data_IF_712786095842
#
_entry.id   IF_712786095842
#
_cell.length_a   1.000
_cell.length_b   1.000
_cell.length_c   1.000
_cell.angle_alpha   90.00
_cell.angle_beta   90.00
_cell.angle_gamma   90.00
#
_symmetry.space_group_name_H-M   'P 1'
#
loop_
_entity.id
_entity.type
_entity.pdbx_description
1 polymer ?
#
# COMPACT_ATOMS: atom_id res chain seq x y z
N UNK A 1 -32.13 -49.68 15.41
CA UNK A 1 -31.73 -48.39 15.99
C UNK A 1 -29.86 -48.47 16.24
N UNK A 2 -29.07 -48.94 15.48
CA UNK A 2 -27.30 -48.70 15.51
C UNK A 2 -26.52 -48.37 14.55
N UNK A 3 -27.09 -47.33 13.40
CA UNK A 3 -25.93 -47.42 12.59
C UNK A 3 -26.13 -45.95 12.09
N UNK A 4 -26.26 -45.15 12.90
CA UNK A 4 -26.34 -43.42 12.75
C UNK A 4 -25.51 -42.92 13.49
N UNK A 5 -24.61 -43.38 14.73
CA UNK A 5 -23.88 -42.89 15.51
C UNK A 5 -22.10 -42.81 15.29
N UNK A 6 -21.73 -43.47 14.07
CA UNK A 6 -20.36 -43.18 13.59
C UNK A 6 -19.98 -42.54 12.68
N UNK A 7 -21.14 -41.67 12.34
CA UNK A 7 -20.97 -40.67 11.01
C UNK A 7 -20.13 -39.34 11.56
N UNK A 8 -19.84 -39.02 13.10
CA UNK A 8 -19.37 -37.83 13.51
C UNK A 8 -18.06 -37.32 14.02
N UNK A 9 -17.29 -38.42 13.50
CA UNK A 9 -15.98 -38.15 14.23
C UNK A 9 -15.11 -38.45 13.15
N UNK A 10 -15.81 -38.02 11.92
CA UNK A 10 -14.22 -38.03 11.11
C UNK A 10 -14.05 -36.39 10.40
N UNK A 11 -15.30 -35.95 10.93
CA UNK A 11 -15.24 -34.12 10.26
C UNK A 11 -14.43 -33.11 11.38
N UNK A 12 -13.39 -34.00 12.40
CA UNK A 12 -12.74 -33.02 13.27
C UNK A 12 -11.29 -32.73 12.71
N UNK A 13 -10.92 -33.35 12.01
CA UNK A 13 -9.54 -33.16 11.33
C UNK A 13 -8.78 -32.37 10.17
N UNK A 14 -9.64 -31.92 9.35
CA UNK A 14 -9.52 -31.24 8.28
C UNK A 14 -9.45 -29.63 8.27
N UNK A 15 -9.66 -29.22 9.64
CA UNK A 15 -9.77 -27.46 9.54
C UNK A 15 -8.27 -26.75 10.15
N UNK A 16 -7.02 -27.74 10.70
CA UNK A 16 -5.45 -27.28 10.62
C UNK A 16 -4.88 -26.70 9.34
N UNK A 17 -5.66 -26.00 8.23
CA UNK A 17 -5.36 -25.13 7.15
C UNK A 17 -4.35 -24.32 7.89
N UNK A 18 -2.81 -25.04 7.86
CA UNK A 18 -1.78 -24.27 7.84
C UNK A 18 -2.06 -22.92 6.95
N UNK A 19 -1.64 -21.77 7.69
CA UNK A 19 -1.71 -20.49 6.87
C UNK A 19 0.06 -20.85 6.67
N UNK A 20 0.17 -20.92 5.37
CA UNK A 20 1.42 -20.84 4.98
C UNK A 20 1.49 -19.47 4.72
N UNK A 21 1.80 -19.11 6.08
CA UNK A 21 2.53 -17.02 6.23
C UNK A 21 4.01 -17.76 5.16
N UNK A 22 4.33 -15.89 4.22
CA UNK A 22 4.76 -15.75 2.98
C UNK A 22 6.39 -16.71 4.55
N UNK A 23 7.11 -17.24 2.89
CA UNK A 23 8.27 -17.93 3.15
C UNK A 23 9.55 -17.54 3.93
N UNK A 24 9.02 -15.80 3.78
CA UNK A 24 10.16 -15.04 3.90
C UNK A 24 9.69 -14.35 5.27
N UNK A 25 10.44 -13.56 6.20
CA UNK A 25 9.92 -12.66 7.45
C UNK A 25 9.92 -10.98 6.52
N UNK A 26 8.72 -10.20 6.46
CA UNK A 26 9.39 -8.57 6.17
C UNK A 26 10.51 -8.18 6.72
N UNK A 27 11.40 -7.22 5.48
CA UNK A 27 12.28 -6.92 5.89
C UNK A 27 12.33 -5.92 6.72
N UNK A 28 13.59 -5.63 7.39
CA UNK A 28 13.90 -5.00 8.89
C UNK A 28 14.55 -3.83 8.23
N UNK A 29 14.61 -2.75 8.68
CA UNK A 29 15.14 -1.15 8.21
C UNK A 29 16.46 -0.59 9.38
N UNK A 30 17.42 -1.21 8.92
CA UNK A 30 18.68 -0.44 9.88
C UNK A 30 19.18 0.19 10.41
N UNK A 31 19.67 0.93 11.29
CA UNK A 31 19.47 2.19 11.81
C UNK A 31 18.43 2.93 11.39
N UNK A 32 17.24 2.60 11.52
CA UNK A 32 16.14 3.54 11.50
C UNK A 32 16.02 4.19 12.95
N UNK A 33 16.24 3.80 14.05
CA UNK A 33 16.81 4.53 15.39
C UNK A 33 17.83 6.23 15.08
N UNK A 34 18.09 6.13 13.96
CA UNK A 34 19.12 7.56 13.98
C UNK A 34 17.87 8.61 13.74
N UNK A 35 16.59 8.39 13.03
CA UNK A 35 16.02 9.72 12.72
C UNK A 35 14.95 9.45 13.49
N UNK A 36 14.80 9.11 15.38
CA UNK A 36 14.04 9.11 16.03
C UNK A 36 14.39 10.31 16.46
N UNK A 37 15.15 11.51 15.95
CA UNK A 37 15.39 12.71 16.84
C UNK A 37 14.57 13.89 15.38
N UNK A 38 14.10 13.19 14.49
CA UNK A 38 12.88 13.79 13.27
C UNK A 38 11.54 13.81 14.04
N UNK A 39 11.29 15.16 14.00
CA UNK A 39 9.99 15.26 14.51
C UNK A 39 9.12 15.19 13.65
N UNK A 40 8.24 14.27 13.96
CA UNK A 40 7.20 14.04 12.25
C UNK A 40 5.80 15.09 12.79
N UNK A 41 5.62 15.66 12.20
CA UNK A 41 4.33 16.43 12.77
C UNK A 41 2.86 16.48 11.38
N UNK A 42 2.31 15.23 12.28
CA UNK A 42 1.22 13.65 11.66
C UNK A 42 -0.09 15.26 11.40
N UNK A 43 0.07 15.65 10.14
CA UNK A 43 -1.41 16.11 10.34
C UNK A 43 -2.35 15.77 9.14
N UNK A 44 -2.45 14.57 8.96
CA UNK A 44 -3.04 13.85 7.85
C UNK A 44 -4.70 14.00 8.62
N UNK A 45 -5.54 13.53 7.76
CA UNK A 45 -6.87 13.23 8.18
C UNK A 45 -6.79 12.15 9.12
N UNK A 46 -7.31 12.00 10.26
CA UNK A 46 -7.42 10.95 11.35
C UNK A 46 -7.72 9.57 10.42
N UNK A 47 -8.42 9.44 9.99
CA UNK A 47 -8.89 8.53 8.62
C UNK A 47 -8.07 7.36 8.21
N UNK A 48 -7.28 8.24 7.71
CA UNK A 48 -6.50 7.67 6.79
C UNK A 48 -5.23 6.67 7.45
N UNK A 49 -4.78 6.82 8.59
CA UNK A 49 -4.66 5.82 9.85
C UNK A 49 -5.62 4.22 10.14
N UNK A 50 -6.55 3.97 9.40
CA UNK A 50 -7.52 3.70 10.17
C UNK A 50 -8.00 2.78 8.42
N UNK A 51 -8.47 1.17 8.56
CA UNK A 51 -8.43 0.33 7.64
C UNK A 51 -10.11 0.84 7.03
N UNK A 52 -10.25 0.88 6.14
CA UNK A 52 -11.59 1.07 5.44
C UNK A 52 -12.11 0.13 4.01
N UNK A 53 -13.25 -0.63 4.32
CA UNK A 53 -13.53 -1.08 2.89
C UNK A 53 -14.61 -0.60 2.55
N UNK A 54 -14.38 -0.36 1.01
CA UNK A 54 -15.41 0.42 0.72
C UNK A 54 -16.67 -0.15 0.08
N UNK A 55 -16.33 -1.32 -0.98
CA UNK A 55 -17.54 -1.92 -0.91
C UNK A 55 -17.37 -3.65 -1.60
N UNK A 56 -17.80 -4.25 -0.96
CA UNK A 56 -17.96 -5.76 -1.04
C UNK A 56 -18.86 -6.55 -2.38
N UNK A 57 -19.81 -5.08 -2.72
CA UNK A 57 -21.05 -5.69 -3.93
C UNK A 57 -19.77 -5.62 -4.90
N UNK A 58 -19.74 -6.83 -5.78
CA UNK A 58 -19.83 -7.02 -7.47
C UNK A 58 -20.24 -5.56 -8.17
N UNK A 59 -21.10 -5.51 -8.07
CA UNK A 59 -21.95 -4.47 -8.70
C UNK A 59 -21.62 -2.81 -8.45
N UNK A 60 -20.45 -2.71 -7.43
CA UNK A 60 -20.48 -1.12 -6.95
C UNK A 60 -19.15 -0.79 -7.47
N UNK A 61 -18.57 0.51 -7.82
CA UNK A 61 -17.53 0.90 -8.45
C UNK A 61 -16.55 1.00 -7.60
N UNK A 62 -17.28 1.14 -5.94
CA UNK A 62 -16.09 0.66 -5.06
C UNK A 62 -15.51 -0.65 -4.28
N UNK A 63 -16.00 -1.38 -5.58
CA UNK A 63 -16.27 -3.05 -5.14
C UNK A 63 -14.56 -3.44 -5.17
N UNK A 64 -14.21 -3.73 -4.07
CA UNK A 64 -12.78 -4.69 -4.18
C UNK A 64 -11.88 -3.89 -3.47
N UNK A 65 -12.07 -2.22 -3.52
CA UNK A 65 -11.23 -1.21 -3.16
C UNK A 65 -11.57 -1.10 -1.14
N UNK A 66 -10.07 -0.58 -0.72
CA UNK A 66 -10.13 -0.48 0.74
C UNK A 66 -8.77 0.38 0.79
N UNK A 67 -8.87 0.47 1.80
CA UNK A 67 -7.77 2.00 2.53
C UNK A 67 -7.27 1.02 3.33
N UNK A 68 -6.03 0.58 3.05
CA UNK A 68 -4.74 0.15 4.59
C UNK A 68 -4.48 0.54 6.07
N UNK A 69 -4.62 0.26 6.89
CA UNK A 69 -4.32 0.75 7.51
C UNK A 69 -2.45 1.15 7.93
N UNK A 70 -2.38 2.03 8.61
CA UNK A 70 -1.34 2.28 8.93
C UNK A 70 -0.04 1.39 10.22
N UNK A 71 -0.79 0.62 10.85
CA UNK A 71 -0.26 -0.42 11.63
C UNK A 71 -0.28 -2.07 10.79
N UNK A 72 -0.41 -2.03 9.71
CA UNK A 72 -0.37 -3.01 8.54
C UNK A 72 1.36 -2.84 8.25
N UNK A 73 2.43 -2.51 8.82
CA UNK A 73 3.31 -2.52 8.10
C UNK A 73 4.24 -2.08 10.09
N UNK A 74 5.48 -2.71 10.15
CA UNK A 74 6.55 -1.87 11.04
C UNK A 74 7.60 -1.98 10.25
N UNK A 75 8.39 -0.79 9.80
CA UNK A 75 7.56 0.78 10.42
C UNK A 75 6.55 1.04 10.14
N UNK A 76 5.78 2.22 10.73
CA UNK A 76 4.45 2.70 9.73
C UNK A 76 5.26 3.41 8.37
N UNK A 77 4.35 3.59 7.51
CA UNK A 77 4.82 4.16 6.01
C UNK A 77 5.44 6.31 6.73
N UNK A 78 4.61 6.54 7.54
CA UNK A 78 4.97 8.21 8.04
C UNK A 78 7.05 7.94 8.67
N UNK A 79 7.12 6.71 9.60
CA UNK A 79 8.22 6.31 10.04
C UNK A 79 9.32 6.16 9.10
N UNK A 80 8.95 5.17 8.48
CA UNK A 80 9.46 4.94 6.97
C UNK A 80 10.22 6.48 6.68
N UNK A 81 9.10 7.41 5.98
CA UNK A 81 9.33 8.38 5.32
C UNK A 81 10.40 9.13 6.06
N UNK A 82 9.88 9.32 7.23
CA UNK A 82 11.20 10.43 8.28
C UNK A 82 12.63 9.59 8.33
N UNK A 83 12.61 8.28 7.93
CA UNK A 83 14.20 7.63 8.04
C UNK A 83 14.56 8.13 6.88
N UNK A 84 13.69 7.33 5.56
CA UNK A 84 14.73 7.64 4.31
C UNK A 84 14.98 9.55 3.77
N UNK A 85 14.16 10.32 4.49
CA UNK A 85 14.01 11.42 4.05
C UNK A 85 16.00 12.17 4.96
N UNK A 86 15.64 11.76 6.31
CA UNK A 86 16.71 12.13 6.80
C UNK A 86 18.08 11.27 6.27
N UNK A 87 18.17 9.95 5.42
CA UNK A 87 19.17 9.49 4.83
C UNK A 87 19.44 10.27 3.79
N UNK A 88 18.35 11.12 2.67
CA UNK A 88 18.09 11.86 1.49
C UNK A 88 18.46 13.28 1.73
N UNK A 89 18.28 13.51 3.06
CA UNK A 89 18.80 15.48 3.24
C UNK A 89 19.19 15.15 3.88
N UNK A 90 20.62 15.61 4.10
CA UNK A 90 21.87 15.58 5.76
C UNK A 90 21.33 16.98 6.37
N UNK A 91 20.60 18.07 5.96
CA UNK A 91 19.85 19.23 5.72
C UNK A 91 19.14 19.30 7.59
N UNK A 92 18.43 18.23 7.44
CA UNK A 92 17.33 17.22 8.38
C UNK A 92 18.15 17.18 9.85
N UNK A 93 18.95 17.22 9.28
CA UNK A 93 20.22 16.85 10.84
C UNK A 93 20.33 18.10 11.58
N UNK A 94 19.87 19.36 10.84
CA UNK A 94 20.13 20.71 11.80
C UNK A 94 18.29 21.15 11.70
N UNK A 95 17.23 20.67 11.12
CA UNK A 95 15.86 20.81 11.00
C UNK A 95 15.05 20.05 11.34
N UNK A 96 15.09 19.14 12.14
CA UNK A 96 14.56 17.71 12.45
C UNK A 96 12.88 17.76 12.48
N UNK A 97 12.66 18.55 11.63
CA UNK A 97 10.72 18.19 10.94
C UNK A 97 10.35 17.95 10.18
N UNK A 98 9.70 17.26 9.49
CA UNK A 98 8.95 16.68 8.58
C UNK A 98 7.15 16.98 8.77
N UNK A 99 6.80 17.44 8.16
CA UNK A 99 4.65 18.05 8.34
C UNK A 99 4.44 16.56 7.39
N UNK A 100 3.71 15.94 7.47
CA UNK A 100 3.15 14.56 6.92
C UNK A 100 1.84 15.46 6.92
N UNK A 101 1.22 15.46 5.78
CA UNK A 101 -0.19 16.24 5.55
C UNK A 101 -1.09 14.95 4.61
N UNK A 102 -0.72 13.78 3.96
CA UNK A 102 -1.26 12.76 3.59
C UNK A 102 -0.47 11.77 3.49
N UNK A 103 -0.38 10.81 3.83
CA UNK A 103 0.25 9.18 3.95
C UNK A 103 -1.19 7.98 3.99
N UNK A 104 -1.47 8.00 2.73
CA UNK A 104 -2.96 7.04 2.44
C UNK A 104 -1.99 5.64 1.70
N UNK A 105 -2.50 4.43 1.73
CA UNK A 105 -2.48 3.59 1.09
C UNK A 105 -3.72 2.75 0.65
N UNK A 106 -4.48 2.62 -1.20
CA UNK A 106 -5.45 2.46 -1.15
C UNK A 106 -4.86 0.85 -2.07
N UNK A 107 -5.20 -0.51 -1.50
CA UNK A 107 -5.43 -1.46 -2.62
C UNK A 107 -6.78 -1.67 -3.39
N UNK A 108 -6.52 -1.75 -4.63
CA UNK A 108 -7.28 -2.12 -5.63
C UNK A 108 -7.20 -3.24 -6.04
N UNK A 109 -8.35 -4.29 -6.21
CA UNK A 109 -8.12 -6.05 -6.59
C UNK A 109 -9.46 -6.04 -7.51
N UNK A 110 -10.27 -4.95 -7.81
CA UNK A 110 -11.34 -4.76 -8.79
C UNK A 110 -11.71 -5.29 -9.80
N UNK A 111 -10.10 -5.06 -10.59
CA UNK A 111 -10.09 -5.29 -12.26
C UNK A 111 -10.14 -7.39 -12.07
N UNK A 112 -9.03 -7.57 -11.01
CA UNK A 112 -8.70 -8.88 -11.05
C UNK A 112 -10.17 -9.51 -10.38
N UNK A 113 -10.86 -9.59 -9.14
CA UNK A 113 -12.04 -10.41 -8.75
C UNK A 113 -12.68 -9.90 -9.87
N UNK A 114 -13.19 -9.21 -10.46
CA UNK A 114 -14.39 -8.91 -11.59
C UNK A 114 -13.95 -10.09 -12.54
N UNK A 115 -12.87 -10.15 -13.06
CA UNK A 115 -12.13 -11.29 -14.42
C UNK A 115 -12.36 -12.47 -14.03
N UNK A 116 -12.28 -12.61 -12.23
CA UNK A 116 -11.92 -13.88 -11.93
C UNK A 116 -13.99 -14.89 -11.66
N UNK A 117 -14.69 -13.78 -11.56
CA UNK A 117 -15.69 -13.89 -11.12
C UNK A 117 -16.38 -14.24 -12.35
N UNK A 118 -16.31 -13.08 -13.53
CA UNK A 118 -16.43 -13.97 -14.89
C UNK A 118 -15.82 -14.69 -15.84
N UNK A 119 -15.24 -15.69 -15.55
CA UNK A 119 -13.87 -16.35 -15.44
C UNK A 119 -15.23 -17.84 -14.99
N UNK A 120 -15.88 -17.32 -13.89
CA UNK A 120 -16.45 -19.10 -13.10
C UNK A 120 -15.49 -18.90 -12.28
N UNK A 121 -14.84 -18.39 -11.74
CA UNK A 121 -14.26 -18.57 -10.54
C UNK A 121 -14.75 -17.58 -9.32
N UNK A 122 -15.40 -18.38 -8.37
CA UNK A 122 -16.05 -17.57 -7.51
C UNK A 122 -15.10 -17.57 -6.35
N UNK A 123 -13.61 -16.49 -6.47
CA UNK A 123 -12.81 -16.78 -5.42
C UNK A 123 -13.56 -15.47 -4.58
N UNK A 124 -13.97 -15.28 -3.77
CA UNK A 124 -14.42 -15.12 -2.50
C UNK A 124 -12.91 -13.96 -1.83
N UNK A 125 -12.72 -13.39 -0.76
CA UNK A 125 -11.44 -13.03 -0.55
C UNK A 125 -11.12 -14.10 0.76
N UNK A 126 -12.16 -15.21 1.02
CA UNK A 126 -11.98 -16.38 1.56
C UNK A 126 -11.21 -17.16 0.34
N UNK A 127 -11.79 -17.99 -0.69
CA UNK A 127 -11.66 -18.53 -1.73
C UNK A 127 -10.04 -18.64 -2.30
N UNK A 128 -9.45 -17.07 -2.25
CA UNK A 128 -8.11 -16.90 -2.81
C UNK A 128 -7.32 -18.02 -2.01
N UNK A 129 -7.48 -18.02 -0.68
CA UNK A 129 -6.62 -19.16 0.06
C UNK A 129 -6.57 -20.85 -0.72
N UNK A 130 -7.68 -21.31 -1.40
CA UNK A 130 -7.76 -22.19 -2.02
C UNK A 130 -7.35 -23.05 -3.22
N UNK A 131 -7.18 -21.97 -4.10
CA UNK A 131 -6.96 -21.43 -5.60
C UNK A 131 -5.06 -21.06 -5.23
N UNK A 132 -4.07 -21.88 -5.68
CA UNK A 132 -2.55 -21.29 -5.10
C UNK A 132 -2.24 -20.34 -5.71
N UNK A 133 -1.43 -19.84 -5.61
CA UNK A 133 -0.85 -18.26 -5.45
C UNK A 133 -1.09 -17.91 -6.91
N UNK A 134 -1.71 -16.89 -7.14
CA UNK A 134 -1.69 -16.11 -8.56
C UNK A 134 -0.71 -15.39 -8.96
N UNK A 135 -0.26 -16.26 -9.98
CA UNK A 135 1.09 -15.60 -10.79
C UNK A 135 0.38 -14.49 -11.21
N UNK A 136 0.65 -13.00 -10.92
CA UNK A 136 0.20 -11.94 -11.41
C UNK A 136 1.31 -11.71 -12.63
N UNK A 137 0.62 -10.83 -13.50
CA UNK A 137 1.58 -9.98 -14.91
C UNK A 137 2.64 -8.60 -13.68
N UNK A 138 3.77 -9.07 -13.85
CA UNK A 138 4.39 -8.07 -13.46
C UNK A 138 4.40 -6.27 -13.97
N UNK A 139 4.48 -5.06 -13.16
CA UNK A 139 5.30 -4.56 -14.42
C UNK A 139 5.63 -3.33 -13.33
N UNK A 140 6.28 -2.21 -13.34
CA UNK A 140 7.24 -1.23 -13.10
C UNK A 140 5.94 -0.09 -11.99
N UNK A 141 6.68 0.14 -10.70
CA UNK A 141 6.38 1.04 -10.11
C UNK A 141 6.44 2.57 -10.91
N UNK A 142 5.05 2.97 -10.66
CA UNK A 142 5.09 4.25 -11.99
C UNK A 142 4.64 5.39 -10.86
N UNK A 143 5.46 6.52 -10.41
CA UNK A 143 5.34 7.55 -9.69
C UNK A 143 4.90 9.09 -10.22
N UNK A 144 4.19 9.81 -9.66
CA UNK A 144 3.72 11.27 -10.62
C UNK A 144 3.61 11.61 -9.30
N UNK A 145 3.89 13.40 -9.03
CA UNK A 145 3.06 14.48 -9.12
C UNK A 145 2.22 14.82 -9.09
N UNK A 146 1.34 15.31 -8.01
CA UNK A 146 0.46 15.51 -7.90
C UNK A 146 -0.54 16.68 -7.34
N UNK A 147 -1.31 17.62 -7.53
CA UNK A 147 -1.60 18.45 -6.51
C UNK A 147 -2.46 18.19 -5.55
N UNK A 148 -1.73 18.68 -4.09
CA UNK A 148 -2.91 18.48 -3.32
C UNK A 148 -3.95 18.15 -2.85
N UNK A 149 -4.12 19.54 -2.99
CA UNK A 149 -5.95 20.14 -3.32
C UNK A 149 -6.99 18.47 -4.10
N UNK A 150 -6.26 17.98 -4.50
CA UNK A 150 -6.74 16.47 -5.45
C UNK A 150 -7.02 15.73 -4.43
N UNK A 151 -6.21 15.59 -3.41
CA UNK A 151 -6.51 14.76 -2.54
C UNK A 151 -7.96 15.34 -1.52
N UNK A 152 -7.95 16.52 -1.28
CA UNK A 152 -8.80 17.02 -0.34
C UNK A 152 -10.06 16.90 -1.15
N UNK A 153 -10.18 16.97 -2.05
CA UNK A 153 -11.28 17.46 -2.65
C UNK A 153 -12.07 16.04 -3.35
N UNK A 154 -11.47 14.57 -2.62
CA UNK A 154 -12.19 13.27 -2.95
C UNK A 154 -12.00 12.63 -1.64
N UNK A 155 -12.29 13.41 -0.31
CA UNK A 155 -12.50 13.01 0.84
C UNK A 155 -14.22 13.00 0.68
N UNK A 156 -14.77 11.58 2.19
CA UNK A 156 -15.71 11.16 2.02
C UNK A 156 -16.15 10.13 1.02
N UNK A 157 -17.01 10.18 0.70
CA UNK A 157 -18.11 8.96 -0.10
C UNK A 157 -17.21 9.19 -1.79
N UNK A 158 -16.67 10.13 -2.10
CA UNK A 158 -15.84 9.98 -3.09
C UNK A 158 -14.14 9.55 -2.86
N UNK A 159 -14.13 8.66 -1.75
CA UNK A 159 -12.57 8.58 -1.44
C UNK A 159 -12.05 7.06 -2.02
N UNK A 160 -13.17 6.06 -2.44
CA UNK A 160 -12.40 5.13 -3.37
C UNK A 160 -12.01 5.52 -4.50
N UNK A 161 -12.37 6.96 -5.15
CA UNK A 161 -12.05 6.74 -6.48
C UNK A 161 -10.24 7.03 -6.52
N UNK A 162 -9.89 7.76 -5.70
CA UNK A 162 -8.67 7.60 -5.19
C UNK A 162 -7.51 6.23 -5.39
N UNK A 163 -8.14 5.27 -5.76
CA UNK A 163 -7.32 4.03 -6.00
C UNK A 163 -7.70 3.76 -7.26
N UNK A 164 -8.14 4.52 -8.39
CA UNK A 164 -8.51 4.31 -9.60
C UNK A 164 -6.88 4.46 -10.35
N UNK A 165 -6.61 4.09 -11.41
CA UNK A 165 -6.12 3.80 -12.52
C UNK A 165 -6.25 3.79 -14.08
N UNK A 166 -5.58 4.42 -14.28
CA UNK A 166 -6.09 3.89 -16.06
C UNK A 166 -5.57 2.87 -17.04
N UNK A 167 -5.64 2.51 -17.85
CA UNK A 167 -5.21 1.45 -18.45
C UNK A 167 -3.70 1.35 -18.86
N UNK A 168 -3.43 3.13 -19.42
CA UNK A 168 -2.39 2.97 -19.60
C UNK A 168 -1.22 2.77 -18.54
N UNK A 169 -1.79 2.97 -17.03
CA UNK A 169 -1.19 3.29 -15.79
C UNK A 169 -0.54 1.81 -15.61
N UNK A 170 -1.76 0.81 -15.84
CA UNK A 170 -2.00 -0.91 -15.60
C UNK A 170 -2.72 -1.49 -16.48
N UNK A 171 -1.78 -1.76 -17.96
CA UNK A 171 -2.38 -2.39 -18.84
C UNK A 171 -2.45 -3.99 -18.45
N UNK A 172 -2.19 -4.36 -17.56
CA UNK A 172 -2.09 -6.02 -17.34
C UNK A 172 -3.25 -6.16 -16.68
N UNK A 173 -3.95 -5.34 -15.77
CA UNK A 173 -5.40 -5.13 -15.13
C UNK A 173 -4.66 -5.75 -13.63
N UNK A 174 -3.94 -5.71 -13.36
CA UNK A 174 -3.24 -6.68 -12.03
C UNK A 174 -3.71 -5.63 -10.66
N UNK A 175 -3.92 -6.21 -9.94
CA UNK A 175 -3.70 -6.03 -8.36
C UNK A 175 -3.28 -5.02 -8.05
N UNK A 176 -3.25 -3.28 -7.79
CA UNK A 176 -2.50 -2.64 -7.04
C UNK A 176 -2.36 -1.76 -5.75
N UNK A 177 -1.68 -1.43 -5.40
CA UNK A 177 -1.50 -0.30 -4.84
C UNK A 177 -1.68 0.91 -5.03
N UNK A 178 -1.85 1.83 -4.44
CA UNK A 178 -2.25 3.30 -4.66
C UNK A 178 -1.94 4.01 -3.79
N UNK A 179 -0.18 4.28 -3.64
CA UNK A 179 0.00 4.89 -2.34
C UNK A 179 0.32 6.64 -2.39
N UNK A 180 -0.47 7.37 -1.87
CA UNK A 180 -0.21 9.23 -1.56
C UNK A 180 0.62 9.38 -0.49
N UNK A 181 1.71 10.20 -0.59
CA UNK A 181 2.48 10.98 -0.04
C UNK A 181 2.46 12.32 -0.48
N UNK A 182 2.12 13.52 0.70
CA UNK A 182 2.11 14.62 0.51
C UNK A 182 2.64 15.18 2.00
N UNK A 183 3.89 15.69 1.66
CA UNK A 183 4.82 15.92 2.80
C UNK A 183 5.62 17.14 2.53
N UNK A 184 5.67 18.44 3.55
CA UNK A 184 6.69 19.05 4.08
C UNK A 184 8.03 18.85 4.68
N UNK A 185 9.12 18.61 3.60
CA UNK A 185 10.72 18.46 3.97
C UNK A 185 11.20 19.43 3.86
N UNK A 186 12.00 20.12 4.70
CA UNK A 186 13.00 21.22 4.47
C UNK A 186 11.93 22.59 4.33
N UNK A 187 10.60 23.04 4.48
CA UNK A 187 10.09 24.01 4.15
C UNK A 187 9.20 23.73 2.97
N UNK A 188 9.37 22.60 2.27
CA UNK A 188 8.80 22.34 1.11
C UNK A 188 7.88 21.41 0.92
N UNK A 189 6.78 21.41 0.11
CA UNK A 189 5.34 20.47 0.45
C UNK A 189 5.77 19.92 -1.31
N UNK A 190 5.87 19.05 -0.96
CA UNK A 190 5.54 17.55 -2.40
C UNK A 190 4.09 16.73 -2.35
N UNK A 191 3.42 16.31 -3.50
CA UNK A 191 2.73 15.80 -3.00
C UNK A 191 2.89 15.00 -4.51
N UNK A 192 2.57 13.32 -4.09
CA UNK A 192 3.13 12.26 -4.86
C UNK A 192 1.79 11.19 -5.02
N UNK A 193 1.41 10.54 -6.29
CA UNK A 193 1.13 9.22 -6.54
C UNK A 193 1.43 8.35 -6.60
N UNK A 194 1.94 7.51 -6.52
CA UNK A 194 2.56 6.14 -6.46
C UNK A 194 1.58 4.96 -6.61
N UNK A 195 1.94 3.87 -7.83
CA UNK A 195 1.17 3.07 -8.16
C UNK A 195 2.07 1.64 -8.44
N UNK A 196 1.79 0.48 -7.32
CA UNK A 196 2.65 -0.42 -6.73
C UNK A 196 1.81 -1.81 -7.23
N UNK A 197 2.14 -2.25 -8.49
CA UNK A 197 1.78 -3.33 -9.55
C UNK A 197 2.79 -4.90 -8.75
N UNK A 198 2.67 -5.76 -8.58
CA UNK A 198 3.12 -7.21 -8.55
C UNK A 198 4.46 -6.40 -9.58
N UNK A 199 5.67 -6.76 -8.85
CA UNK A 199 6.82 -6.45 -9.68
C UNK A 199 7.95 -7.51 -9.61
N UNK A 200 8.28 -7.33 -11.00
CA UNK A 200 9.47 -8.66 -11.63
C UNK A 200 10.70 -8.82 -10.40
N UNK A 201 10.54 -10.11 -10.31
CA UNK A 201 11.53 -10.66 -9.11
C UNK A 201 11.06 -10.17 -7.51
N UNK A 202 9.98 -9.86 -7.26
CA UNK A 202 9.38 -9.43 -6.01
C UNK A 202 7.90 -10.33 -6.09
N UNK A 203 7.35 -11.43 -6.30
CA UNK A 203 6.21 -11.92 -6.12
C UNK A 203 5.53 -11.70 -4.72
N UNK A 204 6.01 -11.79 -3.91
CA UNK A 204 5.79 -11.77 -2.61
C UNK A 204 5.99 -10.24 -1.75
N UNK A 205 6.10 -9.30 -2.56
CA UNK A 205 5.94 -7.78 -2.26
C UNK A 205 5.35 -7.44 -0.71
N UNK A 206 6.12 -7.39 0.17
CA UNK A 206 5.59 -6.83 1.34
C UNK A 206 5.22 -5.44 1.03
N UNK A 207 4.32 -4.89 1.47
CA UNK A 207 3.70 -3.63 1.84
C UNK A 207 4.51 -2.42 2.00
N UNK A 208 5.57 -2.56 3.28
CA UNK A 208 6.79 -2.00 3.76
C UNK A 208 8.18 -1.57 2.67
N UNK A 209 8.09 -2.75 1.82
CA UNK A 209 8.48 -2.43 0.66
C UNK A 209 8.07 -1.30 -0.35
N UNK A 210 6.86 -2.00 -0.41
CA UNK A 210 6.04 -0.72 -1.52
C UNK A 210 6.38 0.60 -1.08
N UNK A 211 6.25 1.13 0.31
CA UNK A 211 6.42 2.31 0.73
C UNK A 211 7.50 2.46 0.37
N UNK A 212 8.55 1.72 0.70
CA UNK A 212 10.09 2.10 0.46
C UNK A 212 10.67 2.34 -0.96
N UNK A 213 9.56 1.90 -2.04
CA UNK A 213 10.09 2.38 -3.08
C UNK A 213 9.48 3.91 -3.51
N UNK A 214 8.29 3.58 -3.08
CA UNK A 214 7.72 4.99 -3.39
C UNK A 214 7.69 6.16 -2.41
N UNK A 215 8.18 5.99 -1.10
CA UNK A 215 9.00 7.38 -0.44
C UNK A 215 10.27 7.39 -1.44
N UNK A 216 11.24 6.31 -2.03
CA UNK A 216 12.32 6.87 -2.50
C UNK A 216 12.01 7.34 -3.79
N UNK A 217 10.81 7.18 -4.64
CA UNK A 217 10.46 8.26 -6.03
C UNK A 217 10.38 10.06 -5.03
N UNK A 218 9.08 9.43 -4.66
CA UNK A 218 9.37 10.73 -3.80
C UNK A 218 10.07 12.14 -3.52
N UNK A 219 11.06 11.17 -2.87
CA UNK A 219 12.15 12.05 -2.32
C UNK A 219 12.98 12.35 -3.63
N UNK A 220 13.42 12.19 -4.45
CA UNK A 220 13.61 12.31 -5.52
C UNK A 220 13.11 13.42 -6.17
N UNK A 221 11.48 13.35 -6.53
CA UNK A 221 10.74 14.40 -6.54
C UNK A 221 10.87 16.01 -5.74
N UNK A 222 11.36 15.70 -4.74
CA UNK A 222 11.90 16.62 -3.64
C UNK A 222 13.00 17.22 -4.27
N UNK A 223 13.74 15.99 -4.62
CA UNK A 223 14.87 16.81 -5.14
C UNK A 223 15.43 17.75 -6.16
N UNK A 224 14.42 17.27 -7.53
CA UNK A 224 14.06 17.83 -8.87
C UNK A 224 13.80 19.14 -8.77
N UNK A 225 12.70 19.68 -7.52
CA UNK A 225 12.41 21.25 -7.36
C UNK A 225 13.12 21.58 -6.52
N UNK A 226 14.14 21.11 -5.89
CA UNK A 226 15.33 22.05 -5.26
C UNK A 226 17.23 21.74 -5.67
N UNK A 227 17.10 22.33 -6.82
CA UNK A 227 18.22 22.96 -7.53
C UNK A 227 19.81 23.30 -6.69
N UNK A 228 19.64 23.06 -5.20
CA UNK A 228 20.58 23.67 -4.27
C UNK A 228 21.39 22.59 -4.26
N UNK A 229 21.17 21.55 -4.45
CA UNK A 229 22.05 20.45 -3.64
C UNK A 229 22.46 19.51 -4.86
N UNK A 230 22.86 19.92 -5.95
CA UNK A 230 24.06 19.51 -6.86
C UNK A 230 25.38 19.17 -6.20
N UNK A 231 26.05 18.37 -5.84
CA UNK A 231 27.31 18.47 -5.36
C UNK A 231 28.19 19.10 -6.53
N UNK A 232 28.92 19.98 -6.38
CA UNK A 232 29.95 20.46 -7.66
C UNK A 232 30.94 19.20 -6.93
#
# INVERSE_FOLDING_TARGET
MHLIKSLLVVTAVALSGCTTAPTLPPPTFPGIEQSNKIAIEDLRPASESEKKIFSLMVSSDAYAIYRVADNATDPTGPRLLAHRAYEAFPQLAEQPSIKVLHFVTYANMQSHLRRSVTQGLLIGPVGMALVGSPSYPSSEVLTSAINSEQLERTAGDQEHTRAYFTEQENPSKSPVNVIYIDAEILGKRVASRCLVPPVTGKPNLFLVEAFDMCIANHLALHRSINPATAPQ
#
